data_IF_759287082888
#
_entry.id   IF_759287082888
#
_cell.length_a   1.000
_cell.length_b   1.000
_cell.length_c   1.000
_cell.angle_alpha   90.00
_cell.angle_beta   90.00
_cell.angle_gamma   90.00
#
_symmetry.space_group_name_H-M   'P 1'
#
loop_
_entity.id
_entity.type
_entity.pdbx_description
1 polymer ?
#
# COMPACT_ATOMS: atom_id res chain seq x y z
N UNK A 1 -3.93 7.52 6.25
CA UNK A 1 -2.92 7.47 7.50
C UNK A 1 -3.34 8.26 8.32
N UNK A 2 -3.36 8.38 9.78
CA UNK A 2 -2.63 9.29 10.93
C UNK A 2 -1.97 9.66 11.45
N UNK A 3 -1.27 10.44 11.81
CA UNK A 3 -0.11 10.16 13.11
C UNK A 3 -0.61 10.02 14.60
N UNK A 4 0.16 9.33 15.18
CA UNK A 4 -0.40 9.35 16.72
C UNK A 4 0.82 9.28 17.41
N UNK A 5 1.15 10.04 18.02
CA UNK A 5 2.46 10.23 18.88
C UNK A 5 3.74 9.65 18.45
N UNK A 6 3.69 10.70 16.95
CA UNK A 6 4.99 10.29 16.21
C UNK A 6 4.91 8.86 15.26
N UNK A 7 3.97 8.28 15.55
CA UNK A 7 4.17 6.85 14.53
C UNK A 7 3.15 6.74 13.63
N UNK A 8 3.03 6.00 12.40
CA UNK A 8 2.08 6.16 11.35
C UNK A 8 0.86 5.15 11.85
N UNK A 9 -0.10 5.67 11.82
CA UNK A 9 -1.21 4.67 12.04
C UNK A 9 -2.40 4.35 10.91
N UNK A 10 -1.92 3.34 10.13
CA UNK A 10 -2.55 2.85 8.97
C UNK A 10 -3.89 2.92 9.13
N UNK A 11 -5.04 3.50 8.15
CA UNK A 11 -6.48 3.54 8.03
C UNK A 11 -6.79 2.12 7.71
N UNK A 12 -7.47 1.23 8.94
CA UNK A 12 -7.55 -0.09 9.05
C UNK A 12 -9.15 -0.10 8.80
N UNK A 13 -9.92 -1.08 7.87
CA UNK A 13 -11.50 -1.02 7.85
C UNK A 13 -11.72 -2.64 8.02
N UNK A 14 -13.18 -2.62 9.24
CA UNK A 14 -13.78 -3.55 9.45
C UNK A 14 -14.58 -4.13 8.75
N UNK A 15 -14.36 -5.51 8.15
CA UNK A 15 -16.04 -6.14 7.42
C UNK A 15 -16.60 -6.66 8.05
N UNK A 16 -18.14 -6.76 7.71
CA UNK A 16 -19.03 -7.35 8.39
C UNK A 16 -18.60 -8.66 8.53
N UNK A 17 -17.83 -9.25 7.62
CA UNK A 17 -17.51 -10.73 8.09
C UNK A 17 -16.35 -10.70 9.33
N UNK A 18 -16.07 -9.73 9.90
CA UNK A 18 -14.90 -9.74 10.92
C UNK A 18 -14.19 -9.59 11.04
N UNK A 19 -12.93 -9.57 9.36
CA UNK A 19 -11.60 -9.59 9.05
C UNK A 19 -11.55 -8.23 8.98
N UNK A 20 -10.08 -7.50 9.25
CA UNK A 20 -9.28 -6.16 9.26
C UNK A 20 -8.97 -6.01 7.47
N UNK A 21 -9.22 -4.94 6.97
CA UNK A 21 -8.45 -4.37 5.60
C UNK A 21 -8.12 -3.55 5.58
N UNK A 22 -6.52 -3.52 5.13
CA UNK A 22 -5.86 -1.95 4.39
C UNK A 22 -6.80 -1.87 3.50
N UNK A 23 -7.20 -0.77 3.25
CA UNK A 23 -7.40 0.09 1.46
C UNK A 23 -6.60 0.84 1.36
N UNK A 24 -6.08 0.21 -0.50
CA UNK A 24 -5.11 0.82 -1.49
C UNK A 24 -6.16 0.85 -2.37
N UNK A 25 -5.75 2.36 -2.59
CA UNK A 25 -6.06 3.31 -4.18
C UNK A 25 -5.02 2.97 -4.85
N UNK A 26 -4.83 3.31 -6.81
CA UNK A 26 -4.18 3.21 -7.70
C UNK A 26 -3.88 5.00 -7.74
N UNK A 27 -5.06 5.73 -7.41
CA UNK A 27 -5.13 7.08 -7.55
C UNK A 27 -5.24 7.82 -5.83
N UNK A 28 -4.38 9.04 -6.34
CA UNK A 28 -4.62 9.83 -4.72
C UNK A 28 -6.11 10.53 -5.02
N UNK A 29 -6.60 10.94 -6.12
CA UNK A 29 -7.71 11.51 -5.92
C UNK A 29 -8.84 10.69 -5.59
N UNK A 30 -8.54 9.52 -6.36
CA UNK A 30 -9.77 8.28 -5.27
C UNK A 30 -9.68 8.36 -3.71
N UNK A 31 -8.58 7.97 -3.05
CA UNK A 31 -8.52 7.83 -1.92
C UNK A 31 -8.90 9.20 -1.03
N UNK A 32 -8.51 10.55 -1.66
CA UNK A 32 -9.18 11.88 -1.15
C UNK A 32 -10.82 12.13 -1.36
N UNK A 33 -11.34 11.25 -2.61
CA UNK A 33 -12.91 11.38 -2.45
C UNK A 33 -13.66 10.12 -1.43
N UNK A 34 -12.57 9.63 -1.28
CA UNK A 34 -12.92 8.37 -0.21
C UNK A 34 -13.23 9.03 1.30
N UNK A 35 -11.81 9.25 1.48
CA UNK A 35 -11.54 9.65 2.88
C UNK A 35 -13.09 10.49 3.14
N UNK A 36 -13.00 11.72 2.71
CA UNK A 36 -13.98 13.35 2.38
C UNK A 36 -15.43 12.38 1.94
N UNK A 37 -15.41 11.05 2.08
CA UNK A 37 -16.58 10.56 2.12
C UNK A 37 -17.47 9.87 3.28
N UNK A 38 -16.44 8.83 3.22
CA UNK A 38 -16.40 8.00 4.43
C UNK A 38 -15.76 8.36 5.87
N UNK A 39 -15.11 9.37 5.98
CA UNK A 39 -14.23 9.99 7.31
C UNK A 39 -13.90 10.98 7.25
N UNK A 40 -15.24 12.29 7.26
CA UNK A 40 -14.77 13.33 7.02
C UNK A 40 -14.48 14.16 8.44
N UNK A 41 -12.97 14.65 8.50
CA UNK A 41 -12.94 15.38 9.87
C UNK A 41 -11.71 14.78 10.76
N UNK A 42 -11.66 13.25 10.39
CA UNK A 42 -11.27 12.71 11.21
C UNK A 42 -9.60 12.86 11.30
N UNK A 43 -8.81 13.74 10.84
CA UNK A 43 -7.48 13.56 10.63
C UNK A 43 -6.53 12.55 9.48
N UNK A 44 -7.22 12.01 8.78
CA UNK A 44 -6.51 11.31 7.88
C UNK A 44 -5.99 11.69 6.43
N UNK A 45 -5.06 11.66 6.26
CA UNK A 45 -4.55 11.99 4.88
C UNK A 45 -4.03 10.78 3.91
N UNK A 46 -3.92 11.13 2.85
CA UNK A 46 -3.58 10.42 1.68
C UNK A 46 -2.29 10.17 1.74
N UNK A 47 -1.88 8.99 1.79
CA UNK A 47 -0.27 8.91 1.63
C UNK A 47 0.41 7.83 0.53
N UNK A 48 1.17 8.34 -0.49
CA UNK A 48 1.82 7.61 -1.21
C UNK A 48 2.51 6.59 -0.91
N UNK A 49 2.55 5.34 -1.80
CA UNK A 49 4.00 4.82 -1.19
C UNK A 49 4.71 4.60 -3.15
N UNK A 50 6.07 4.15 -2.63
CA UNK A 50 6.71 3.22 -3.67
C UNK A 50 6.45 1.64 -3.75
N UNK A 51 6.49 1.08 -4.90
CA UNK A 51 5.83 -0.61 -4.74
C UNK A 51 6.42 -1.12 -3.70
N UNK A 52 7.66 -0.85 -2.93
CA UNK A 52 8.05 -1.29 -2.11
C UNK A 52 7.69 -1.42 -0.99
N UNK A 53 7.92 -0.31 -0.74
CA UNK A 53 7.12 0.24 1.09
C UNK A 53 5.70 -0.06 1.44
N UNK A 54 4.45 -0.88 1.11
CA UNK A 54 3.58 -0.95 1.04
C UNK A 54 3.88 -2.79 1.60
N UNK A 55 4.45 -3.48 0.77
CA UNK A 55 4.95 -4.76 1.17
C UNK A 55 5.70 -4.95 2.47
N UNK A 56 6.94 -3.58 2.65
CA UNK A 56 7.27 -3.61 4.21
C UNK A 56 6.08 -3.47 5.45
N UNK A 57 5.06 -2.67 4.93
CA UNK A 57 4.10 -1.96 5.49
C UNK A 57 2.82 -3.05 5.97
N UNK A 58 2.81 -4.07 4.96
CA UNK A 58 2.00 -5.26 5.42
C UNK A 58 2.84 -6.29 6.35
N UNK A 59 3.95 -6.32 6.27
CA UNK A 59 4.71 -7.08 6.76
C UNK A 59 5.10 -7.16 8.89
N UNK A 60 5.12 -5.60 8.72
CA UNK A 60 5.41 -4.99 10.10
C UNK A 60 4.07 -4.46 10.72
N UNK A 61 3.60 -3.18 10.09
CA UNK A 61 2.73 -2.53 10.49
C UNK A 61 1.20 -3.23 10.74
N UNK A 62 1.56 -3.82 9.44
CA UNK A 62 -0.38 -4.19 9.40
C UNK A 62 -0.36 -5.62 9.29
N UNK A 63 0.54 -6.40 10.63
CA UNK A 63 0.63 -7.61 10.19
C UNK A 63 -0.74 -8.34 10.67
N UNK A 64 -1.76 -7.77 11.56
CA UNK A 64 -3.09 -8.52 11.73
C UNK A 64 -4.10 -8.35 10.63
N UNK A 65 -3.99 -7.64 9.39
CA UNK A 65 -4.87 -7.05 8.74
C UNK A 65 -5.11 -9.05 8.04
N UNK A 66 -6.17 -9.11 7.60
CA UNK A 66 -6.74 -10.24 6.67
C UNK A 66 -6.44 -9.91 5.20
N UNK A 67 -6.14 -8.83 4.70
CA UNK A 67 -6.16 -8.56 3.28
C UNK A 67 -6.32 -6.97 2.82
N UNK A 68 -6.00 -6.55 1.54
CA UNK A 68 -6.18 -5.48 1.32
C UNK A 68 -7.61 -5.54 0.41
N UNK A 69 -7.76 -4.09 0.34
CA UNK A 69 -8.84 -3.70 -0.26
C UNK A 69 -8.59 -3.11 -1.46
N UNK A 70 -8.56 -3.52 -3.18
CA UNK A 70 -8.22 -2.25 -4.25
C UNK A 70 -9.43 -1.58 -4.36
N UNK A 71 -8.91 0.20 -4.46
CA UNK A 71 -10.01 0.90 -4.94
C UNK A 71 -11.56 0.94 -4.22
N UNK A 72 -11.36 0.79 -3.30
CA UNK A 72 -12.72 1.15 -2.69
C UNK A 72 -13.42 1.74 -3.04
N UNK A 73 -15.17 1.70 -3.45
CA UNK A 73 -15.73 3.11 -3.32
C UNK A 73 -15.92 3.55 -2.24
N UNK A 74 -16.56 4.97 -2.49
CA UNK A 74 -16.63 5.73 -1.69
C UNK A 74 -18.19 5.00 -0.23
N UNK A 75 -18.26 5.31 0.57
CA UNK A 75 -18.69 4.62 1.32
C UNK A 75 -20.51 4.73 0.96
N UNK A 76 -20.98 3.76 0.64
CA UNK A 76 -22.19 3.37 0.08
C UNK A 76 -22.87 3.58 -1.59
N UNK A 77 -21.46 3.49 -2.06
CA UNK A 77 -21.28 3.17 -3.48
C UNK A 77 -20.87 1.48 -3.86
N UNK A 78 -21.47 0.89 -4.69
CA UNK A 78 -20.69 -0.21 -5.27
C UNK A 78 -19.63 0.48 -6.06
N UNK A 79 -18.43 0.29 -5.71
CA UNK A 79 -17.03 0.12 -6.32
C UNK A 79 -17.00 -1.64 -6.60
N UNK A 80 -16.18 -2.19 -7.24
CA UNK A 80 -15.73 -3.50 -7.64
C UNK A 80 -14.62 -3.67 -6.82
N UNK A 81 -14.34 -3.08 -5.46
CA UNK A 81 -13.49 -3.08 -4.44
C UNK A 81 -12.99 -4.87 -4.53
N UNK A 82 -11.59 -4.70 -4.86
CA UNK A 82 -10.93 -6.47 -4.80
C UNK A 82 -10.15 -6.01 -3.53
N UNK A 83 -10.69 -7.51 -3.18
CA UNK A 83 -10.03 -8.23 -1.87
C UNK A 83 -9.14 -8.86 -2.30
N UNK A 84 -7.77 -8.66 -1.86
CA UNK A 84 -6.86 -9.47 -2.00
C UNK A 84 -6.16 -10.23 -0.65
N UNK A 85 -5.98 -11.68 -0.35
CA UNK A 85 -5.72 -11.82 0.86
C UNK A 85 -4.17 -10.93 1.27
N UNK A 86 -4.05 -10.80 2.36
CA UNK A 86 -2.54 -10.35 2.71
C UNK A 86 -1.36 -11.18 2.08
N UNK A 87 -1.61 -12.51 2.55
CA UNK A 87 -0.33 -13.64 1.66
C UNK A 87 -0.12 -13.55 0.54
N UNK A 88 -1.31 -13.94 -0.59
CA UNK A 88 -1.58 -13.31 -1.89
C UNK A 88 -1.22 -12.14 -2.63
N UNK A 89 -1.03 -11.25 -1.49
CA UNK A 89 -1.00 -9.50 -2.32
C UNK A 89 0.59 -9.39 -1.91
N UNK A 90 1.25 -9.95 -0.85
CA UNK A 90 2.60 -10.38 -0.53
C UNK A 90 3.83 -11.22 -1.31
N UNK A 91 2.71 -12.72 -1.83
CA UNK A 91 4.05 -12.87 -2.58
C UNK A 91 3.99 -12.30 -4.23
N UNK A 92 2.73 -12.07 -4.56
CA UNK A 92 2.71 -11.05 -5.89
C UNK A 92 3.62 -9.63 -5.82
N UNK A 93 4.04 -9.04 -4.52
CA UNK A 93 4.62 -8.19 -4.69
C UNK A 93 6.21 -8.83 -4.34
N UNK A 94 6.28 -10.00 -4.04
CA UNK A 94 7.59 -10.47 -3.84
C UNK A 94 8.08 -11.09 -5.04
N UNK A 95 6.92 -11.76 -6.02
CA UNK A 95 7.37 -12.52 -7.07
C UNK A 95 8.05 -11.56 -8.72
N UNK A 96 7.28 -9.87 -8.51
CA UNK A 96 7.34 -8.94 -8.76
C UNK A 96 8.76 -8.83 -9.20
N UNK A 97 9.66 -8.75 -8.11
CA UNK A 97 11.17 -8.32 -8.36
C UNK A 97 11.50 -9.39 -8.56
N UNK A 98 11.18 -11.09 -9.92
CA UNK A 98 11.62 -11.67 -10.27
C UNK A 98 11.49 -12.06 -11.85
N UNK A 99 11.42 -10.54 -12.57
CA UNK A 99 11.84 -10.61 -13.98
C UNK A 99 12.90 -9.62 -14.51
N UNK A 100 13.59 -9.69 -14.83
CA UNK A 100 15.13 -8.73 -15.73
C UNK A 100 14.34 -7.14 -15.55
N UNK A 101 15.68 -6.56 -14.74
CA UNK A 101 15.52 -4.91 -14.56
C UNK A 101 16.89 -5.06 -15.41
N UNK A 102 17.32 -4.44 -16.70
CA UNK A 102 18.57 -4.06 -17.27
C UNK A 102 19.24 -2.74 -16.91
N UNK A 103 18.24 -2.06 -15.86
CA UNK A 103 18.69 -1.10 -15.69
C UNK A 103 19.50 -0.96 -13.90
N UNK A 104 19.65 -1.90 -13.05
CA UNK A 104 20.06 -2.12 -12.20
C UNK A 104 21.84 -2.66 -12.74
N UNK A 105 22.16 -3.51 -13.41
CA UNK A 105 23.22 -3.30 -14.03
C UNK A 105 24.22 -2.28 -14.57
N UNK A 106 23.45 -1.15 -15.25
CA UNK A 106 23.84 0.39 -15.75
C UNK A 106 24.47 1.28 -14.12
N UNK A 107 23.20 0.99 -13.21
CA UNK A 107 24.06 1.51 -11.59
C UNK A 107 25.07 0.95 -11.14
N UNK A 108 25.15 -0.40 -11.01
CA UNK A 108 26.57 -1.31 -10.75
C UNK A 108 27.98 -1.01 -11.24
N UNK A 109 27.84 -0.82 -13.09
CA UNK A 109 28.74 -0.51 -13.60
C UNK A 109 29.10 0.66 -13.49
N UNK A 110 28.25 1.81 -13.55
CA UNK A 110 29.14 3.08 -13.03
C UNK A 110 29.48 3.05 -11.59
N UNK A 111 29.31 2.22 -10.76
CA UNK A 111 29.86 2.42 -9.40
C UNK A 111 30.93 1.67 -9.56
N UNK A 112 31.50 0.38 -10.54
CA UNK A 112 32.53 -0.13 -10.39
C UNK A 112 33.40 0.63 -11.19
N UNK A 113 33.44 1.87 -11.86
CA UNK A 113 34.65 2.75 -12.92
C UNK A 113 34.83 3.99 -11.58
N UNK A 114 34.23 4.18 -10.69
CA UNK A 114 34.78 5.03 -9.14
C UNK A 114 36.08 4.75 -8.35
N UNK A 115 36.69 3.13 -8.70
CA UNK A 115 37.22 2.79 -7.89
C UNK A 115 38.52 2.12 -8.58
N UNK A 116 39.03 2.67 -9.85
CA UNK A 116 39.89 2.24 -10.93
C UNK A 116 40.44 3.71 -11.44
N UNK A 117 41.42 4.42 -10.31
CA UNK A 117 42.30 4.46 -10.68
C UNK A 117 43.79 4.96 -9.69
#
# INVERSE_FOLDING_TARGET
MRRVNGALDPLILSLPSGGEVLPVFAEEATAKRYLRSALPGAGWHVREFPEGELSSMLMTLCRGVSGVLLDPGPAGREANAAFVHREGFLSSCLEGTSDDHPQQRAREAAFASVRGD
#
